data_IF_750701274859
#
_entry.id   IF_750701274859
#
_cell.length_a   1.000
_cell.length_b   1.000
_cell.length_c   1.000
_cell.angle_alpha   90.00
_cell.angle_beta   90.00
_cell.angle_gamma   90.00
#
_symmetry.space_group_name_H-M   'P 1'
#
loop_
_entity.id
_entity.type
_entity.pdbx_description
1 polymer ?
#
# COMPACT_ATOMS: atom_id res chain seq x y z
N UNK A 1 -28.62 -16.97 60.40
CA UNK A 1 -27.25 -16.15 60.31
C UNK A 1 -26.33 -15.85 59.09
N UNK A 2 -26.56 -14.52 58.24
CA UNK A 2 -26.29 -14.37 56.98
C UNK A 2 -25.07 -13.41 56.83
N UNK A 3 -23.90 -14.04 55.93
CA UNK A 3 -23.23 -13.24 55.29
C UNK A 3 -21.87 -13.69 55.30
N UNK A 4 -21.18 -14.49 54.12
CA UNK A 4 -19.74 -14.95 54.09
C UNK A 4 -20.40 -15.45 52.22
N UNK A 5 -20.33 -14.44 51.20
CA UNK A 5 -19.40 -14.67 49.87
C UNK A 5 -20.16 -13.50 49.12
N UNK A 6 -20.09 -12.43 49.46
CA UNK A 6 -19.71 -11.21 48.60
C UNK A 6 -18.26 -10.46 48.59
N UNK A 7 -17.32 -10.68 49.06
CA UNK A 7 -15.86 -9.75 48.96
C UNK A 7 -14.74 -10.79 48.01
N UNK A 8 -15.08 -11.67 47.25
CA UNK A 8 -14.18 -12.16 46.60
C UNK A 8 -14.26 -11.50 44.85
N UNK A 9 -15.65 -11.66 44.32
CA UNK A 9 -16.54 -11.50 43.00
C UNK A 9 -16.02 -10.37 42.96
N UNK A 10 -16.19 -8.80 43.68
CA UNK A 10 -15.63 -7.38 43.61
C UNK A 10 -14.42 -7.47 43.50
N UNK A 11 -13.06 -7.97 43.96
CA UNK A 11 -12.10 -7.53 43.86
C UNK A 11 -11.28 -8.48 43.00
N UNK A 12 -11.59 -9.49 42.21
CA UNK A 12 -10.87 -9.64 40.76
C UNK A 12 -11.68 -8.55 39.82
N UNK A 13 -12.69 -7.98 39.69
CA UNK A 13 -13.23 -6.73 38.97
C UNK A 13 -12.54 -5.79 38.92
N UNK A 14 -11.81 -5.57 40.01
CA UNK A 14 -11.49 -3.97 40.11
C UNK A 14 -9.76 -4.13 39.75
N UNK A 15 -9.27 -5.27 40.55
CA UNK A 15 -7.86 -5.80 39.71
C UNK A 15 -7.84 -6.17 38.32
N UNK A 16 -9.21 -6.21 37.50
CA UNK A 16 -9.01 -6.26 35.82
C UNK A 16 -8.89 -5.17 35.50
N UNK A 17 -10.23 -3.98 36.24
CA UNK A 17 -10.07 -2.71 35.83
C UNK A 17 -8.43 -2.04 35.59
N UNK A 18 -7.87 -2.11 36.66
CA UNK A 18 -6.80 -1.68 37.03
C UNK A 18 -5.65 -2.03 35.77
N UNK A 19 -5.71 -3.67 35.64
CA UNK A 19 -5.27 -3.98 34.71
C UNK A 19 -5.19 -3.42 33.42
N UNK A 20 -6.40 -3.42 32.94
CA UNK A 20 -6.69 -2.76 31.79
C UNK A 20 -6.58 -1.20 31.24
N UNK A 21 -6.47 -0.37 32.71
CA UNK A 21 -6.19 1.19 32.50
C UNK A 21 -4.67 1.34 32.83
N UNK A 22 -4.00 -0.26 33.18
CA UNK A 22 -2.44 -0.02 33.56
C UNK A 22 -1.84 -0.26 31.38
N UNK A 23 -2.80 -1.32 31.03
CA UNK A 23 -2.56 -1.50 29.72
C UNK A 23 -2.26 -0.52 28.45
N UNK A 24 -3.94 0.17 28.69
CA UNK A 24 -3.78 1.03 27.60
C UNK A 24 -2.90 2.95 27.93
N UNK A 25 -2.59 3.03 29.74
CA UNK A 25 -1.62 4.13 29.13
C UNK A 25 -0.56 3.46 28.90
N UNK A 26 0.04 2.24 28.89
CA UNK A 26 1.73 2.18 28.63
C UNK A 26 1.24 1.85 26.93
N UNK A 27 0.61 1.52 26.52
CA UNK A 27 0.30 0.74 24.90
C UNK A 27 -0.92 1.88 24.18
N UNK A 28 -0.10 2.68 23.35
CA UNK A 28 -1.20 3.60 22.66
C UNK A 28 -1.55 2.28 21.38
N UNK A 29 -2.87 2.00 21.51
CA UNK A 29 -3.33 1.43 20.47
C UNK A 29 -3.58 2.28 18.91
N UNK A 30 -2.57 1.21 18.14
CA UNK A 30 -2.96 1.78 16.85
C UNK A 30 -4.71 1.47 16.52
N UNK A 31 -5.55 2.44 15.87
CA UNK A 31 -6.50 2.25 15.11
C UNK A 31 -6.06 2.94 13.87
N UNK A 32 -6.29 1.84 12.43
CA UNK A 32 -6.60 2.47 11.45
C UNK A 32 -7.67 2.99 11.00
N UNK A 33 -7.96 4.53 10.52
CA UNK A 33 -8.83 4.97 10.54
C UNK A 33 -9.34 4.59 8.77
N UNK A 34 -10.28 4.05 8.85
CA UNK A 34 -10.45 3.70 7.33
C UNK A 34 -11.53 4.82 6.95
N UNK A 35 -11.07 5.85 6.92
CA UNK A 35 -11.90 6.51 5.84
C UNK A 35 -11.97 6.78 4.85
N UNK A 36 -12.95 5.85 3.99
CA UNK A 36 -12.97 6.64 2.75
C UNK A 36 -12.67 5.98 1.79
N UNK A 37 -12.97 4.69 1.45
CA UNK A 37 -12.41 4.40 0.09
C UNK A 37 -12.87 5.25 -0.91
N UNK A 38 -11.90 5.78 -1.18
CA UNK A 38 -12.44 6.76 -2.53
C UNK A 38 -11.36 5.44 -3.56
N UNK A 39 -12.17 4.59 -4.07
CA UNK A 39 -11.64 3.86 -5.18
C UNK A 39 -12.07 4.45 -6.81
N UNK A 40 -11.06 4.91 -7.25
CA UNK A 40 -10.71 4.95 -8.38
C UNK A 40 -11.66 4.05 -9.47
N UNK A 41 -12.25 4.77 -10.65
CA UNK A 41 -13.00 3.62 -10.98
C UNK A 41 -12.08 3.32 -12.13
N UNK A 42 -12.33 2.26 -12.53
CA UNK A 42 -11.40 1.38 -13.49
C UNK A 42 -11.20 2.01 -14.79
N UNK A 43 -9.83 2.18 -15.38
CA UNK A 43 -9.90 2.58 -16.32
C UNK A 43 -10.17 1.92 -17.70
N UNK A 44 -10.61 2.51 -18.94
CA UNK A 44 -11.08 2.09 -20.48
C UNK A 44 -9.29 1.19 -20.21
N UNK A 45 -9.48 -0.48 -21.16
CA UNK A 45 -8.28 -0.36 -21.06
C UNK A 45 -7.64 -0.08 -22.54
N UNK A 46 -8.45 0.52 -23.46
CA UNK A 46 -8.05 0.59 -24.82
C UNK A 46 -7.06 2.30 -24.17
N UNK A 47 -7.76 2.82 -23.29
CA UNK A 47 -7.15 4.16 -22.72
C UNK A 47 -5.77 3.79 -22.25
N UNK A 48 -5.85 2.87 -21.31
CA UNK A 48 -4.74 2.60 -20.13
C UNK A 48 -3.41 2.20 -21.55
N UNK A 49 -3.57 1.66 -22.13
CA UNK A 49 -2.65 1.22 -23.13
C UNK A 49 -2.20 1.91 -23.82
N UNK A 50 -3.26 3.00 -24.28
CA UNK A 50 -2.46 4.26 -25.08
C UNK A 50 -1.77 5.05 -23.80
N UNK A 51 -1.66 4.97 -22.31
CA UNK A 51 -1.26 5.74 -21.60
C UNK A 51 0.22 4.89 -21.46
N UNK A 52 0.44 3.60 -21.17
CA UNK A 52 1.04 2.85 -21.01
C UNK A 52 2.12 3.09 -22.17
N UNK A 53 2.14 2.93 -23.53
CA UNK A 53 3.20 2.86 -24.54
C UNK A 53 3.30 4.60 -24.91
N UNK A 54 2.78 5.68 -24.18
CA UNK A 54 2.93 6.97 -24.72
C UNK A 54 4.32 7.04 -23.47
N UNK A 55 3.98 6.33 -22.22
CA UNK A 55 5.84 6.52 -21.42
C UNK A 55 6.80 5.56 -21.60
N UNK A 56 6.17 4.09 -21.91
CA UNK A 56 7.05 2.93 -22.15
C UNK A 56 8.57 3.65 -23.36
N UNK A 57 9.38 3.65 -22.64
CA UNK A 57 10.75 4.46 -23.71
C UNK A 57 11.17 2.78 -24.47
N UNK A 58 10.77 1.32 -23.80
CA UNK A 58 11.23 0.27 -24.56
C UNK A 58 11.18 -0.59 -25.34
N UNK A 59 11.40 -0.76 -26.48
CA UNK A 59 10.07 -1.52 -27.54
C UNK A 59 11.27 -2.92 -27.78
N UNK A 60 10.68 -4.22 -27.32
CA UNK A 60 11.22 -5.17 -27.45
C UNK A 60 10.24 -6.17 -28.55
N UNK A 61 10.43 -6.06 -30.16
CA UNK A 61 9.87 -7.02 -31.07
C UNK A 61 8.59 -5.65 -31.12
N UNK A 62 7.11 -6.58 -30.99
CA UNK A 62 6.01 -5.88 -31.28
C UNK A 62 5.90 -5.07 -30.07
N UNK A 63 6.28 -5.57 -28.33
CA UNK A 63 5.79 -5.08 -27.29
C UNK A 63 6.83 -3.78 -26.65
N UNK A 64 6.08 -3.35 -26.39
CA UNK A 64 6.76 -2.14 -25.23
C UNK A 64 6.54 -2.12 -24.02
N UNK A 65 7.72 -1.99 -23.38
CA UNK A 65 7.87 -2.06 -21.79
C UNK A 65 8.23 -1.04 -20.92
N UNK A 66 7.76 0.06 -19.90
CA UNK A 66 8.42 0.48 -18.80
C UNK A 66 9.62 0.15 -18.67
N UNK A 67 10.86 1.25 -18.36
CA UNK A 67 11.70 1.09 -17.23
C UNK A 67 11.47 1.79 -15.81
N UNK A 68 11.74 1.11 -14.37
CA UNK A 68 11.29 1.70 -13.70
C UNK A 68 11.28 3.07 -13.47
N UNK A 69 12.01 4.02 -14.47
CA UNK A 69 12.46 5.35 -14.73
C UNK A 69 11.46 5.92 -15.31
N UNK A 70 10.47 5.30 -16.31
CA UNK A 70 9.75 6.19 -17.40
C UNK A 70 8.30 5.56 -16.13
N UNK A 71 7.59 4.95 -15.46
CA UNK A 71 6.67 4.86 -14.77
C UNK A 71 6.71 5.47 -13.39
N UNK A 72 8.24 5.46 -12.70
CA UNK A 72 8.61 6.58 -11.48
C UNK A 72 8.76 8.23 -12.00
N UNK A 73 9.21 8.04 -12.31
CA UNK A 73 9.75 9.47 -12.83
C UNK A 73 8.66 10.00 -13.84
N UNK A 74 8.82 9.20 -14.95
CA UNK A 74 7.47 10.02 -16.22
C UNK A 74 6.14 10.09 -15.99
N UNK A 75 5.96 8.89 -15.10
CA UNK A 75 4.53 8.20 -15.88
C UNK A 75 3.81 9.22 -14.10
N UNK A 76 4.89 8.65 -12.93
CA UNK A 76 3.73 9.14 -11.72
C UNK A 76 4.10 10.50 -11.03
N UNK A 77 5.45 11.12 -11.66
CA UNK A 77 5.94 12.81 -12.25
C UNK A 77 6.79 12.71 -10.28
N UNK A 78 7.12 11.75 -9.69
CA UNK A 78 8.10 11.90 -8.59
C UNK A 78 9.76 11.47 -8.45
N UNK A 79 10.35 12.07 -7.95
CA UNK A 79 11.74 12.27 -7.97
C UNK A 79 12.53 12.68 -9.62
N UNK A 80 12.06 13.89 -10.75
CA UNK A 80 11.89 14.58 -11.07
C UNK A 80 13.20 15.17 -11.15
N UNK A 81 13.94 15.81 -9.84
CA UNK A 81 15.27 16.18 -10.05
C UNK A 81 16.07 15.80 -10.67
N UNK A 82 17.65 16.07 -11.26
CA UNK A 82 18.46 15.36 -11.26
C UNK A 82 19.29 14.25 -10.57
N UNK A 83 19.09 14.84 -9.70
CA UNK A 83 19.87 13.94 -8.26
C UNK A 83 19.37 13.05 -7.15
N UNK A 84 18.49 13.20 -8.05
CA UNK A 84 17.69 11.89 -7.48
C UNK A 84 18.25 10.28 -6.98
N UNK A 85 17.85 9.78 -6.28
CA UNK A 85 18.45 8.36 -5.65
C UNK A 85 17.81 7.40 -6.39
N UNK A 86 19.01 6.67 -7.03
CA UNK A 86 18.10 5.77 -8.30
C UNK A 86 17.90 4.65 -7.26
N UNK A 87 17.85 4.00 -6.22
CA UNK A 87 17.75 2.85 -5.64
C UNK A 87 16.74 2.57 -5.17
N UNK A 88 16.02 3.90 -5.17
CA UNK A 88 14.27 4.70 -4.39
C UNK A 88 13.42 4.03 -5.77
N UNK A 89 14.12 4.69 -6.87
CA UNK A 89 13.24 4.52 -8.11
C UNK A 89 13.37 3.67 -8.85
N UNK A 90 14.16 2.26 -8.20
CA UNK A 90 14.40 1.10 -8.84
C UNK A 90 13.69 0.39 -7.54
N UNK A 91 13.39 0.86 -6.36
CA UNK A 91 12.75 -0.26 -5.29
C UNK A 91 11.17 0.29 -5.88
N UNK A 92 10.77 1.55 -5.88
CA UNK A 92 9.35 1.44 -5.98
C UNK A 92 8.91 1.09 -7.64
N UNK A 93 9.37 1.10 -8.83
CA UNK A 93 9.49 0.46 -9.76
C UNK A 93 9.46 -1.55 -9.64
N UNK A 94 10.48 -1.77 -9.08
CA UNK A 94 10.02 -3.04 -8.50
C UNK A 94 8.78 -3.74 -7.57
N UNK A 95 7.92 -2.70 -7.14
CA UNK A 95 6.40 -3.52 -7.27
C UNK A 95 6.03 -3.73 -8.04
N UNK A 96 5.85 -3.33 -9.48
CA UNK A 96 5.45 -3.57 -10.42
C UNK A 96 5.61 -4.52 -11.27
N UNK A 97 7.07 -4.90 -11.23
CA UNK A 97 7.69 -5.94 -12.47
C UNK A 97 7.77 -6.94 -11.12
N UNK A 98 7.13 -8.24 -11.13
CA UNK A 98 6.44 -9.34 -10.65
C UNK A 98 7.52 -9.86 -11.61
N UNK A 99 7.63 -9.82 -12.92
CA UNK A 99 8.68 -10.76 -13.33
C UNK A 99 10.36 -11.02 -13.11
N UNK A 100 10.58 -9.77 -12.41
CA UNK A 100 12.33 -9.88 -12.04
C UNK A 100 13.26 -9.54 -13.30
N UNK A 101 12.29 -9.25 -14.42
CA UNK A 101 13.17 -9.02 -15.42
C UNK A 101 13.61 -7.77 -15.76
N UNK A 102 13.58 -6.86 -14.70
CA UNK A 102 13.85 -5.15 -14.77
C UNK A 102 13.20 -4.56 -15.87
N UNK A 103 11.93 -4.46 -16.01
CA UNK A 103 11.41 -4.10 -17.18
C UNK A 103 9.48 -4.18 -16.45
N UNK A 104 8.75 -3.53 -16.74
CA UNK A 104 7.15 -3.25 -16.40
C UNK A 104 6.75 -3.52 -17.86
N UNK A 105 5.98 -4.64 -18.02
CA UNK A 105 5.13 -5.22 -18.87
C UNK A 105 3.54 -4.33 -18.95
N UNK A 106 2.36 -3.97 -19.82
CA UNK A 106 1.60 -3.76 -20.09
C UNK A 106 0.82 -4.30 -18.98
N UNK A 107 1.19 -5.88 -18.85
CA UNK A 107 0.07 -7.23 -17.98
C UNK A 107 0.17 -6.41 -16.23
N UNK A 108 1.60 -6.47 -16.40
CA UNK A 108 1.80 -5.93 -15.33
C UNK A 108 1.24 -4.54 -14.37
N UNK A 109 1.63 -3.68 -15.42
CA UNK A 109 0.38 -1.85 -15.05
C UNK A 109 -0.32 -2.02 -15.15
N UNK A 110 -1.13 -2.86 -15.64
CA UNK A 110 -2.57 -3.31 -15.70
C UNK A 110 -3.02 -3.84 -14.25
N UNK A 111 -2.23 -4.63 -14.25
CA UNK A 111 -2.44 -6.07 -12.55
C UNK A 111 -2.03 -4.85 -11.44
N UNK A 112 -1.50 -3.60 -11.04
CA UNK A 112 -1.23 -2.51 -10.57
C UNK A 112 -2.36 -1.50 -10.43
N UNK A 113 -3.34 -1.26 -11.49
CA UNK A 113 -4.16 -0.25 -11.76
C UNK A 113 -5.26 -0.97 -11.35
N UNK A 114 -5.60 -2.24 -11.36
CA UNK A 114 -6.92 -2.77 -11.12
C UNK A 114 -6.29 -3.12 -9.34
N UNK A 115 -5.51 -2.44 -8.78
CA UNK A 115 -5.53 -3.10 -6.87
C UNK A 115 -5.80 -1.77 -6.45
N UNK A 116 -5.69 -0.11 -7.44
CA UNK A 116 -5.94 0.92 -7.10
C UNK A 116 -7.69 0.84 -6.86
N UNK A 117 -7.65 0.37 -7.85
CA UNK A 117 -9.83 0.22 -8.40
C UNK A 117 -10.42 -0.39 -7.10
N UNK A 118 -9.75 -1.32 -6.31
CA UNK A 118 -10.10 -2.41 -5.54
C UNK A 118 -10.72 -1.37 -4.08
#
# INVERSE_FOLDING_TARGET
TMASTTSDVFADEKAGMLKQLLFDYVFTRASCQLEGSQYTRRADPEKLQEIFEKYASVKKGDDYFMTPDDFVRRFLGIYEEQNFNPKTVHLLGSILDTSKDGLISFLEFQAFEAVLCR
#
